data_IF_774565587774
#
_entry.id   IF_774565587774
#
_cell.length_a   1.000
_cell.length_b   1.000
_cell.length_c   1.000
_cell.angle_alpha   90.00
_cell.angle_beta   90.00
_cell.angle_gamma   90.00
#
_symmetry.space_group_name_H-M   'P 1'
#
loop_
_entity.id
_entity.type
_entity.pdbx_description
1 polymer ?
#
# COMPACT_ATOMS: atom_id res chain seq x y z
N UNK A 1 -7.10 18.09 8.38
CA UNK A 1 -7.19 16.44 7.45
C UNK A 1 -6.01 15.94 6.73
N UNK A 2 -5.28 15.46 7.30
CA UNK A 2 -4.08 14.81 7.32
C UNK A 2 -4.06 13.11 6.67
N UNK A 3 -3.60 13.11 5.87
CA UNK A 3 -3.88 11.47 5.48
C UNK A 3 -2.24 10.24 5.56
N UNK A 4 -3.07 9.07 5.89
CA UNK A 4 -1.25 8.48 6.12
C UNK A 4 -1.47 7.92 5.30
N UNK A 5 -0.17 7.46 4.07
CA UNK A 5 -0.18 6.19 3.14
C UNK A 5 0.84 5.80 3.83
N UNK A 6 0.21 4.21 3.83
CA UNK A 6 1.58 3.22 4.17
C UNK A 6 2.38 2.71 2.61
N UNK A 7 3.91 2.73 2.85
CA UNK A 7 4.64 2.18 1.64
C UNK A 7 4.82 1.24 1.55
N UNK A 8 4.45 0.65 0.63
CA UNK A 8 5.21 -0.93 0.41
C UNK A 8 6.21 -0.57 -0.29
N UNK A 9 7.49 -1.95 -0.13
CA UNK A 9 8.96 -1.43 -0.43
C UNK A 9 8.99 -2.63 -0.26
N UNK A 10 10.83 -3.11 -0.48
CA UNK A 10 11.39 -4.17 -0.28
C UNK A 10 12.35 -4.33 0.46
N UNK A 11 12.62 -3.37 1.91
CA UNK A 11 13.53 -2.39 2.04
C UNK A 11 14.49 -1.38 1.65
N UNK A 12 14.82 -1.76 -0.15
CA UNK A 12 15.64 -1.26 -0.92
C UNK A 12 14.99 -0.18 -1.60
N UNK A 13 14.15 -0.14 -2.09
CA UNK A 13 13.29 0.24 -3.11
C UNK A 13 11.53 0.47 -2.85
N UNK A 14 11.17 1.81 -3.17
CA UNK A 14 9.84 2.15 -2.84
C UNK A 14 9.23 1.83 -4.26
N UNK A 15 7.81 1.06 -3.94
CA UNK A 15 7.09 0.29 -5.34
C UNK A 15 6.05 1.56 -5.37
N UNK A 16 5.86 0.82 -6.63
CA UNK A 16 4.97 1.90 -7.40
C UNK A 16 3.56 2.12 -7.28
N UNK A 17 3.07 1.04 -6.62
CA UNK A 17 1.26 0.98 -5.65
C UNK A 17 1.86 1.99 -4.64
N UNK A 18 2.42 2.44 -4.10
CA UNK A 18 2.58 3.57 -3.18
C UNK A 18 2.27 4.79 -3.99
N UNK A 19 2.83 5.13 -4.95
CA UNK A 19 2.27 6.36 -5.68
C UNK A 19 1.06 6.37 -6.06
N UNK A 20 0.50 5.20 -6.50
CA UNK A 20 -0.69 5.03 -7.10
C UNK A 20 -1.71 5.38 -5.92
N UNK A 21 -1.14 4.98 -4.09
CA UNK A 21 -2.51 5.27 -2.97
C UNK A 21 -2.38 6.75 -2.76
N UNK A 22 -0.85 7.30 -3.02
CA UNK A 22 -0.83 8.97 -3.04
C UNK A 22 -1.25 9.72 -4.04
N UNK A 23 -1.72 9.30 -5.08
CA UNK A 23 -2.79 10.09 -5.91
C UNK A 23 -3.91 9.61 -5.30
N UNK A 24 -4.51 8.36 -4.75
CA UNK A 24 -5.74 8.89 -4.07
C UNK A 24 -5.49 9.11 -2.80
N UNK A 25 -4.98 9.45 -1.89
CA UNK A 25 -4.84 10.81 -1.15
C UNK A 25 -4.81 12.32 -1.16
N UNK A 26 -3.75 12.34 -2.73
CA UNK A 26 -4.48 13.82 -3.35
C UNK A 26 -5.59 14.41 -3.34
N UNK A 27 -6.87 13.15 -4.02
CA UNK A 27 -8.09 13.31 -4.33
C UNK A 27 -9.08 13.74 -3.06
N UNK A 28 -8.28 13.54 -1.90
CA UNK A 28 -9.04 13.69 -0.10
C UNK A 28 -8.71 15.30 0.10
N UNK A 29 -7.83 15.39 -0.55
CA UNK A 29 -7.16 16.75 -0.08
C UNK A 29 -6.10 16.65 0.96
N UNK A 30 -5.89 17.59 1.68
CA UNK A 30 -5.41 17.77 3.11
C UNK A 30 -3.51 17.47 2.79
N UNK A 31 -2.74 17.51 3.75
CA UNK A 31 -1.27 16.53 3.81
C UNK A 31 -1.41 14.92 3.78
N UNK A 32 -0.52 15.08 2.90
CA UNK A 32 -0.02 13.85 2.96
C UNK A 32 1.34 13.12 3.36
N UNK A 33 1.32 12.45 4.43
CA UNK A 33 2.54 11.55 5.01
C UNK A 33 2.59 10.42 4.85
N UNK A 34 3.50 10.00 4.87
CA UNK A 34 3.96 8.53 4.11
C UNK A 34 4.87 7.36 5.27
N UNK A 35 4.12 6.69 6.14
CA UNK A 35 4.74 5.64 6.93
C UNK A 35 5.87 4.71 5.90
N UNK A 36 6.90 4.69 6.42
CA UNK A 36 8.36 3.25 5.94
C UNK A 36 8.35 2.37 6.63
N UNK A 37 7.79 1.33 6.81
CA UNK A 37 7.77 0.57 8.33
C UNK A 37 9.08 -0.35 7.59
N UNK A 38 10.24 -0.83 8.21
CA UNK A 38 10.85 -1.39 7.86
C UNK A 38 12.16 -1.73 8.48
N UNK A 39 13.46 -3.02 8.10
CA UNK A 39 14.29 -2.54 8.18
C UNK A 39 15.66 -2.01 7.37
N UNK A 40 16.86 -1.34 7.84
CA UNK A 40 17.47 -0.70 6.98
C UNK A 40 16.95 0.14 5.58
N UNK A 41 16.02 0.45 5.88
CA UNK A 41 14.85 1.11 4.71
C UNK A 41 14.95 2.73 4.62
N UNK A 42 16.26 3.29 4.86
CA UNK A 42 16.27 4.78 4.88
C UNK A 42 16.53 5.45 3.43
N UNK A 43 16.68 4.47 2.51
CA UNK A 43 16.61 4.82 0.78
C UNK A 43 15.44 4.85 0.50
N UNK A 44 14.19 3.84 1.46
CA UNK A 44 12.92 3.89 0.83
C UNK A 44 12.25 5.33 1.33
N UNK A 45 12.82 5.84 2.38
CA UNK A 45 12.30 7.17 3.24
C UNK A 45 12.76 8.11 2.27
N UNK A 46 14.18 8.42 1.83
CA UNK A 46 14.31 9.29 1.00
C UNK A 46 13.85 9.00 -0.88
N UNK A 47 13.64 7.87 -1.41
CA UNK A 47 12.32 7.79 -2.53
C UNK A 47 11.08 8.31 -1.73
N UNK A 48 10.66 7.95 -0.85
CA UNK A 48 9.23 8.67 -0.57
C UNK A 48 9.14 9.93 -0.46
N UNK A 49 10.65 10.75 0.31
CA UNK A 49 10.38 12.24 0.28
C UNK A 49 10.30 13.28 -1.10
N UNK A 50 10.97 12.33 -2.26
CA UNK A 50 10.88 13.11 -3.26
C UNK A 50 9.59 13.00 -4.20
N UNK A 51 8.46 12.12 -3.24
CA UNK A 51 7.42 11.92 -4.07
C UNK A 51 6.30 13.38 -4.25
N UNK A 52 5.88 13.40 -5.02
CA UNK A 52 5.50 14.68 -5.53
C UNK A 52 3.89 14.99 -4.22
N UNK A 53 3.27 15.61 -3.64
CA UNK A 53 2.18 15.74 -2.81
C UNK A 53 2.71 15.10 -1.65
N UNK A 54 3.81 14.30 -1.29
CA UNK A 54 4.00 14.43 0.07
C UNK A 54 4.59 15.43 1.08
N UNK A 55 4.07 15.56 2.05
CA UNK A 55 4.57 16.71 3.51
C UNK A 55 5.54 16.07 4.16
N UNK A 56 5.31 14.98 4.58
CA UNK A 56 6.20 14.47 5.81
C UNK A 56 6.43 12.78 5.21
N UNK A 57 7.39 12.32 5.91
CA UNK A 57 8.00 11.11 5.46
C UNK A 57 8.33 10.22 7.07
N UNK A 58 7.40 9.57 7.80
CA UNK A 58 7.97 8.68 8.65
C UNK A 58 8.69 7.54 8.40
N UNK A 59 9.51 7.70 9.23
CA UNK A 59 10.74 6.12 9.08
C UNK A 59 10.95 5.27 10.31
N UNK A 60 10.01 4.37 10.31
CA UNK A 60 10.13 3.29 11.39
C UNK A 60 11.07 2.48 11.03
N UNK A 61 12.34 2.67 11.54
CA UNK A 61 13.69 1.42 10.71
C UNK A 61 13.87 0.67 12.23
N UNK A 62 13.54 -1.23 11.71
CA UNK A 62 13.92 -1.75 12.95
C UNK A 62 13.49 -3.30 12.70
N UNK A 63 14.13 -4.16 13.24
CA UNK A 63 14.29 -5.51 13.38
C UNK A 63 12.47 -6.23 12.83
N UNK A 64 11.47 -5.31 14.00
CA UNK A 64 10.20 -5.66 13.85
C UNK A 64 9.53 -6.19 12.76
N UNK A 65 10.10 -5.15 11.90
CA UNK A 65 9.19 -4.44 10.89
C UNK A 65 9.89 -4.90 9.63
N UNK A 66 11.10 -6.22 9.54
CA UNK A 66 11.99 -6.36 8.14
C UNK A 66 11.17 -7.24 7.48
N UNK A 67 10.22 -8.07 7.59
CA UNK A 67 9.56 -8.89 6.92
C UNK A 67 7.68 -8.43 6.56
N UNK A 68 7.49 -7.01 6.89
CA UNK A 68 6.34 -6.30 6.91
C UNK A 68 5.28 -7.70 7.61
N UNK A 69 5.58 -8.20 8.71
CA UNK A 69 4.56 -8.62 9.46
C UNK A 69 3.09 -8.48 9.87
N UNK A 70 2.22 -8.59 9.49
CA UNK A 70 0.71 -7.78 9.96
C UNK A 70 0.39 -7.92 11.31
N UNK A 71 1.16 -8.57 11.67
CA UNK A 71 0.89 -8.25 13.91
C UNK A 71 1.92 -6.95 13.69
N UNK A 72 3.16 -6.51 13.33
CA UNK A 72 3.81 -5.45 13.88
C UNK A 72 3.62 -4.41 13.22
N UNK A 73 3.14 -4.48 11.70
CA UNK A 73 3.25 -3.41 10.94
C UNK A 73 1.61 -2.73 11.35
N UNK A 74 0.96 -3.24 11.79
CA UNK A 74 -0.61 -3.04 12.19
C UNK A 74 -0.13 -2.11 13.89
N UNK A 75 0.61 -2.77 14.36
CA UNK A 75 1.08 -2.20 15.88
C UNK A 75 1.79 -0.50 15.16
N UNK A 76 2.68 -0.97 14.37
CA UNK A 76 3.33 0.84 14.04
C UNK A 76 2.29 1.77 13.32
N UNK A 77 1.56 0.93 12.76
CA UNK A 77 0.60 2.09 11.91
C UNK A 77 -0.52 3.16 12.88
N UNK A 78 -0.95 1.65 14.13
CA UNK A 78 -1.54 2.18 15.46
C UNK A 78 -1.12 3.29 16.43
N UNK A 79 0.47 3.33 16.37
CA UNK A 79 1.40 3.97 17.18
C UNK A 79 1.11 5.36 16.46
N UNK A 80 1.07 5.72 15.37
CA UNK A 80 0.65 7.23 14.71
C UNK A 80 -0.54 7.33 14.25
N UNK A 81 -1.35 6.61 14.13
CA UNK A 81 -2.74 7.02 13.89
C UNK A 81 -3.48 7.52 14.44
N UNK A 82 -3.25 8.56 15.38
CA UNK A 82 -4.13 9.31 16.52
C UNK A 82 -3.70 10.43 15.22
N UNK A 83 -3.25 10.95 14.71
CA UNK A 83 -3.04 12.19 14.10
C UNK A 83 -3.56 12.09 12.64
N UNK A 84 -4.01 11.12 12.25
CA UNK A 84 -4.92 11.48 10.87
C UNK A 84 -6.02 10.83 10.84
N UNK A 85 -6.69 11.52 9.94
CA UNK A 85 -7.63 11.28 9.50
C UNK A 85 -8.24 9.95 8.39
N UNK A 86 -7.42 9.94 7.27
CA UNK A 86 -7.24 9.13 6.49
C UNK A 86 -6.13 7.86 6.72
N UNK A 87 -6.49 6.57 6.81
CA UNK A 87 -5.06 5.83 6.37
C UNK A 87 -5.58 4.83 5.34
N UNK A 88 -4.59 5.36 4.09
CA UNK A 88 -4.69 4.42 3.09
C UNK A 88 -3.22 3.37 2.76
N UNK A 89 -4.01 2.24 2.49
CA UNK A 89 -2.87 1.35 2.38
C UNK A 89 -3.09 0.62 0.12
N UNK A 90 -2.25 0.45 -0.13
CA UNK A 90 -1.99 -0.28 -1.75
C UNK A 90 -3.09 -1.66 -1.50
N UNK A 91 -4.04 -1.68 -2.17
CA UNK A 91 -4.66 -2.86 -2.49
C UNK A 91 -4.12 -3.90 -2.77
N UNK A 92 -2.73 -4.10 -2.44
CA UNK A 92 -1.79 -5.82 -2.96
C UNK A 92 -2.47 -6.61 -1.08
N UNK A 93 -1.62 -7.84 -1.97
CA UNK A 93 -1.25 -8.63 -0.39
C UNK A 93 -0.97 -8.47 0.34
N UNK A 94 0.00 -7.00 0.82
CA UNK A 94 0.38 -6.63 2.41
C UNK A 94 -1.05 -5.43 2.56
N UNK A 95 -0.98 -4.61 1.55
CA UNK A 95 -2.19 -4.05 2.51
C UNK A 95 -3.39 -4.71 2.84
N UNK A 96 -3.89 -5.60 1.91
CA UNK A 96 -4.94 -6.45 2.33
C UNK A 96 -4.86 -7.34 3.77
N UNK A 97 -3.46 -7.43 3.91
CA UNK A 97 -3.28 -7.80 4.69
C UNK A 97 -3.37 -7.27 6.33
N UNK A 98 -2.55 -5.99 6.27
CA UNK A 98 -2.52 -5.20 6.97
C UNK A 98 -3.89 -4.16 7.82
N UNK A 99 -3.97 -3.71 6.49
CA UNK A 99 -5.58 -2.83 6.82
C UNK A 99 -6.51 -3.82 7.75
N UNK A 100 -7.26 -4.10 7.37
CA UNK A 100 -8.42 -4.83 7.87
C UNK A 100 -8.20 -4.74 9.81
N UNK A 101 -6.70 -5.66 9.67
CA UNK A 101 -6.25 -5.52 11.50
C UNK A 101 -5.82 -4.14 12.09
N UNK A 102 -5.74 -3.03 11.74
CA UNK A 102 -5.91 -1.85 11.67
C UNK A 102 -7.30 -1.44 11.93
N UNK A 103 -8.08 -1.33 10.92
CA UNK A 103 -9.20 -0.91 10.70
C UNK A 103 -9.94 -1.60 12.17
N UNK A 104 -9.82 -2.81 12.16
CA UNK A 104 -10.69 -3.92 13.22
C UNK A 104 -9.63 -2.99 15.16
N UNK A 105 -9.07 -3.37 14.85
CA UNK A 105 -8.08 -2.54 16.23
C UNK A 105 -8.11 -0.95 16.53
N UNK A 106 -8.75 -0.10 15.67
CA UNK A 106 -9.35 1.01 15.54
C UNK A 106 -10.93 1.41 15.77
N UNK A 107 -11.28 0.59 15.76
CA UNK A 107 -12.94 0.12 15.80
C UNK A 107 -13.84 1.05 14.89
N UNK A 108 -13.01 1.19 13.27
CA UNK A 108 -13.86 1.62 12.67
C UNK A 108 -14.15 0.52 11.17
N UNK A 109 -14.51 1.30 10.62
CA UNK A 109 -14.97 1.11 9.13
C UNK A 109 -13.75 1.04 7.92
N UNK A 110 -13.50 -0.16 7.27
CA UNK A 110 -12.90 -0.49 6.43
C UNK A 110 -12.76 -0.31 4.48
N UNK A 111 -13.12 0.37 3.99
CA UNK A 111 -13.57 0.23 2.57
C UNK A 111 -11.99 -0.46 1.92
N UNK A 112 -12.86 -1.52 1.06
CA UNK A 112 -11.57 -2.22 0.03
C UNK A 112 -11.67 -2.06 -1.40
N UNK A 113 -10.47 -1.87 -1.65
CA UNK A 113 -10.27 -1.87 -2.85
C UNK A 113 -10.81 -0.22 -3.72
N UNK A 114 -10.86 0.41 -3.11
CA UNK A 114 -11.25 2.27 -3.78
C UNK A 114 -11.14 2.46 -4.93
N UNK A 115 -11.86 2.59 -5.69
CA UNK A 115 -10.95 3.17 -7.06
C UNK A 115 -11.85 4.41 -7.62
N UNK A 116 -12.50 5.11 -6.60
CA UNK A 116 -12.57 6.81 -6.97
C UNK A 116 -13.06 7.24 -5.53
N UNK A 117 -12.63 8.70 -5.35
CA UNK A 117 -13.13 9.19 -4.56
C UNK A 117 -14.02 9.88 -4.59
N UNK A 118 -15.00 10.76 -4.19
CA UNK A 118 -16.29 11.10 -4.49
C UNK A 118 -16.24 12.47 -3.47
N UNK A 119 -15.77 12.09 -1.88
CA UNK A 119 -15.39 13.15 -1.14
C UNK A 119 -14.68 12.85 0.13
N UNK A 120 -14.05 13.20 1.00
CA UNK A 120 -13.24 13.19 2.22
C UNK A 120 -14.34 11.53 2.91
N UNK A 121 -15.44 11.20 2.47
CA UNK A 121 -15.94 10.42 3.42
C UNK A 121 -16.92 9.20 2.68
N UNK A 122 -16.64 9.33 0.99
CA UNK A 122 -17.40 9.00 0.34
C UNK A 122 -16.74 8.11 -0.85
N UNK A 123 -17.03 6.89 -0.87
CA UNK A 123 -15.72 6.31 -2.03
C UNK A 123 -16.55 5.18 -3.41
N UNK A 124 -16.34 5.32 -4.15
CA UNK A 124 -16.73 4.54 -5.16
C UNK A 124 -16.00 2.96 -5.11
N UNK A 125 -15.97 1.74 -5.32
CA UNK A 125 -15.68 0.68 -5.19
C UNK A 125 -16.56 -0.65 -6.10
N UNK A 126 -15.40 -1.95 -6.76
CA UNK A 126 -15.98 -3.06 -7.26
C UNK A 126 -16.55 -4.19 -6.63
N UNK A 127 -17.73 -4.16 -6.89
CA UNK A 127 -18.51 -5.36 -5.88
C UNK A 127 -19.04 -6.74 -6.76
N UNK A 128 -19.11 -7.54 -6.57
CA UNK A 128 -20.03 -8.97 -7.49
C UNK A 128 -18.53 -9.14 -8.61
N UNK A 129 -17.33 -8.88 -8.67
CA UNK A 129 -16.24 -9.05 -9.61
C UNK A 129 -16.27 -8.49 -10.15
N UNK A 130 -16.65 -6.68 -10.05
CA UNK A 130 -16.47 -5.83 -11.12
C UNK A 130 -17.60 -5.64 -11.79
N UNK A 131 -18.80 -6.47 -11.43
CA UNK A 131 -20.08 -6.35 -12.14
C UNK A 131 -21.05 -5.20 -11.98
N UNK A 132 -20.60 -4.30 -10.76
CA UNK A 132 -21.16 -3.60 -10.23
C UNK A 132 -20.22 -2.53 -9.63
N UNK A 133 -20.84 -1.03 -9.17
CA UNK A 133 -19.85 -0.48 -8.95
C UNK A 133 -20.84 0.17 -7.58
N UNK A 134 -20.28 0.15 -6.47
CA UNK A 134 -20.90 0.78 -5.11
C UNK A 134 -20.34 1.67 -4.35
N UNK A 135 -21.54 2.95 -4.42
CA UNK A 135 -20.88 4.68 -3.89
C UNK A 135 -21.07 3.77 -2.12
N UNK A 136 -20.13 4.17 -1.32
CA UNK A 136 -20.17 4.32 0.33
C UNK A 136 -19.71 4.98 1.01
N UNK A 137 -20.82 5.66 1.76
CA UNK A 137 -20.30 6.85 2.68
C UNK A 137 -20.06 6.42 3.72
N UNK A 138 -18.93 6.59 4.84
CA UNK A 138 -18.52 6.35 5.80
C UNK A 138 -18.36 7.01 6.82
N UNK A 139 -19.09 6.78 8.13
CA UNK A 139 -19.28 7.68 8.92
C UNK A 139 -17.95 7.61 9.91
N UNK A 140 -18.05 8.25 10.92
CA UNK A 140 -17.02 8.66 11.72
C UNK A 140 -15.42 9.27 11.07
N UNK A 141 -14.69 9.93 12.18
CA UNK A 141 -13.46 10.76 12.18
C UNK A 141 -12.44 9.99 11.34
N UNK A 142 -12.12 8.90 11.30
CA UNK A 142 -11.42 7.98 11.15
C UNK A 142 -11.80 6.91 10.00
N UNK A 143 -10.64 6.71 8.67
CA UNK A 143 -10.97 5.90 7.90
C UNK A 143 -9.96 5.04 7.01
N UNK A 144 -10.22 4.25 7.48
CA UNK A 144 -9.17 2.77 7.01
C UNK A 144 -9.86 2.37 5.44
N UNK A 145 -8.60 2.82 4.45
CA UNK A 145 -9.01 2.54 2.92
C UNK A 145 -7.89 1.12 2.68
N UNK A 146 -8.01 0.51 1.30
CA UNK A 146 -7.46 0.07 0.67
C UNK A 146 -7.58 0.48 -1.04
N UNK A 147 -6.55 1.26 -1.77
CA UNK A 147 -6.86 1.83 -2.86
C UNK A 147 -6.19 1.22 -3.85
N UNK A 148 -7.15 0.47 -4.78
CA UNK A 148 -6.95 0.26 -6.54
C UNK A 148 -5.78 0.91 -7.12
N UNK A 149 -4.68 -0.18 -6.98
CA UNK A 149 -3.06 0.77 -7.76
C UNK A 149 -4.05 1.19 -9.32
N UNK A 150 -4.77 0.45 -9.92
CA UNK A 150 -4.81 0.36 -11.35
C UNK A 150 -5.95 1.64 -11.58
N UNK A 151 -6.74 1.88 -10.28
CA UNK A 151 -7.33 3.18 -10.79
C UNK A 151 -6.91 4.28 -10.85
N UNK A 152 -5.63 4.58 -9.97
CA UNK A 152 -5.40 5.88 -9.89
C UNK A 152 -3.87 6.15 -10.68
N UNK A 153 -3.83 7.11 -11.41
CA UNK A 153 -2.24 7.30 -12.30
C UNK A 153 -1.54 7.68 -10.95
N UNK A 154 0.47 6.69 -11.37
CA UNK A 154 0.92 7.27 -10.17
C UNK A 154 1.74 8.64 -10.12
N UNK A 155 1.41 9.03 -9.02
CA UNK A 155 2.39 10.76 -9.18
C UNK A 155 3.70 10.23 -9.26
N UNK A 156 3.81 11.92 -9.55
CA UNK A 156 5.80 11.54 -10.44
C UNK A 156 6.64 11.12 -8.76
N UNK A 157 7.34 10.37 -8.56
CA UNK A 157 8.22 9.80 -7.72
C UNK A 157 9.50 10.51 -7.46
N UNK A 158 9.27 11.93 -8.62
CA UNK A 158 10.28 12.89 -8.19
C UNK A 158 10.23 14.13 -8.23
N UNK A 159 10.28 15.40 -7.75
CA UNK A 159 9.91 16.75 -7.21
C UNK A 159 9.18 17.05 -6.25
N UNK A 160 9.25 16.05 -5.45
CA UNK A 160 8.61 16.72 -3.84
C UNK A 160 9.95 17.01 -2.68
N UNK A 161 9.47 17.33 -1.81
CA UNK A 161 10.71 17.83 -0.93
C UNK A 161 10.49 17.42 0.50
N UNK A 162 9.69 16.65 0.93
CA UNK A 162 9.11 16.09 1.92
C UNK A 162 10.13 15.61 3.28
N UNK A 163 9.75 17.03 4.50
CA UNK A 163 11.02 16.05 5.79
C UNK A 163 11.07 14.42 5.61
N UNK A 164 11.81 13.81 6.71
CA UNK A 164 12.24 12.37 6.43
C UNK A 164 11.96 12.76 8.27
N UNK A 165 11.06 12.39 9.10
CA UNK A 165 11.41 11.93 10.28
C UNK A 165 11.39 10.48 10.57
N UNK A 166 12.52 10.28 11.48
CA UNK A 166 12.68 8.99 12.23
C UNK A 166 12.00 8.63 13.33
N UNK A 167 10.97 8.01 13.67
CA UNK A 167 10.30 7.40 14.53
C UNK A 167 10.58 6.29 15.22
N UNK A 168 10.38 6.02 17.03
CA UNK A 168 10.73 4.26 17.13
C UNK A 168 9.76 3.37 16.04
N UNK A 169 10.74 2.06 15.98
CA UNK A 169 10.27 1.04 15.75
C UNK A 169 9.16 0.34 17.11
N UNK A 170 8.30 0.05 16.71
CA UNK A 170 7.46 -0.80 17.77
C UNK A 170 7.95 -2.10 18.00
N UNK A 171 7.99 -3.14 19.48
CA UNK A 171 8.45 -4.12 19.60
C UNK A 171 7.79 -5.25 18.96
N UNK A 172 8.48 -6.09 18.42
CA UNK A 172 8.11 -7.63 17.77
C UNK A 172 6.88 -8.19 18.98
N UNK A 173 5.71 -8.27 18.14
CA UNK A 173 4.85 -8.69 18.53
C UNK A 173 4.87 -9.83 19.24
N UNK A 174 5.79 -10.95 18.63
CA UNK A 174 6.15 -12.53 19.11
C UNK A 174 4.88 -13.34 18.78
N UNK A 175 3.73 -13.28 18.23
CA UNK A 175 2.90 -13.67 17.66
C UNK A 175 2.77 -14.31 16.82
N UNK A 176 3.95 -14.28 15.29
CA UNK A 176 4.08 -15.06 14.19
C UNK A 176 5.60 -14.62 14.13
N UNK A 177 6.31 -15.54 13.31
CA UNK A 177 7.44 -15.66 13.24
C UNK A 177 7.64 -15.67 11.44
N UNK A 178 8.85 -14.64 10.96
CA UNK A 178 8.88 -15.63 9.58
C UNK A 178 10.02 -16.08 9.45
N UNK A 179 10.12 -17.57 8.32
CA UNK A 179 11.00 -18.35 8.87
C UNK A 179 11.94 -18.77 7.38
N UNK A 180 11.33 -18.22 6.11
CA UNK A 180 11.51 -18.18 4.99
C UNK A 180 10.74 -18.10 3.79
N UNK A 181 10.91 -17.49 3.07
CA UNK A 181 10.43 -17.17 1.44
C UNK A 181 10.82 -17.76 0.62
N UNK A 182 9.77 -18.54 -0.48
CA UNK A 182 10.57 -18.46 -1.79
C UNK A 182 10.16 -17.83 -2.90
N UNK A 183 10.52 -16.69 -3.10
CA UNK A 183 10.63 -16.04 -4.65
C UNK A 183 10.96 -16.27 -6.09
N UNK A 184 9.87 -16.42 -6.64
CA UNK A 184 10.05 -16.66 -8.09
C UNK A 184 10.88 -15.94 -8.76
N UNK A 185 12.39 -16.27 -8.76
CA UNK A 185 13.24 -15.16 -9.78
C UNK A 185 12.98 -15.31 -11.42
N UNK A 186 12.54 -14.02 -11.69
CA UNK A 186 12.11 -13.83 -13.74
C UNK A 186 13.15 -12.53 -14.13
N UNK A 187 13.13 -12.62 -14.66
CA UNK A 187 14.10 -11.53 -15.63
C UNK A 187 12.51 -10.85 -16.05
N UNK A 188 11.32 -11.22 -16.08
CA UNK A 188 10.11 -10.61 -16.61
C UNK A 188 10.11 -9.50 -15.98
N UNK A 189 8.97 -8.24 -16.28
CA UNK A 189 8.56 -7.39 -15.42
C UNK A 189 7.98 -7.87 -14.72
N UNK A 190 7.69 -7.39 -13.34
CA UNK A 190 6.00 -7.71 -12.57
C UNK A 190 4.74 -7.45 -13.13
N UNK A 191 4.45 -8.51 -12.71
CA UNK A 191 3.06 -9.02 -13.40
C UNK A 191 1.97 -7.77 -13.35
N UNK A 192 1.52 -6.61 -12.60
CA UNK A 192 0.97 -5.93 -11.76
C UNK A 192 1.55 -4.42 -12.38
N UNK A 193 2.78 -4.31 -13.06
CA UNK A 193 3.56 -3.51 -13.26
C UNK A 193 3.17 -3.11 -14.65
N UNK A 194 3.55 -4.95 -15.14
CA UNK A 194 3.67 -4.27 -16.99
C UNK A 194 2.78 -3.89 -17.78
N UNK A 195 3.07 -3.07 -18.54
CA UNK A 195 2.56 -2.30 -20.02
C UNK A 195 1.59 -3.64 -20.92
N UNK A 196 2.37 -4.50 -21.22
CA UNK A 196 2.03 -5.43 -21.74
C UNK A 196 1.55 -6.54 -21.04
N UNK A 197 0.69 -7.40 -21.23
CA UNK A 197 0.35 -9.06 -20.66
C UNK A 197 0.07 -9.97 -21.60
N UNK A 198 0.80 -11.26 -21.78
CA UNK A 198 0.15 -12.13 -22.48
C UNK A 198 -0.04 -12.98 -21.57
N UNK A 199 -0.92 -13.90 -21.88
CA UNK A 199 -1.45 -14.52 -21.02
C UNK A 199 -1.72 -16.34 -21.14
N UNK A 200 -1.38 -17.44 -20.64
CA UNK A 200 -1.91 -18.76 -21.72
C UNK A 200 -2.86 -19.34 -20.35
N UNK A 201 -3.93 -19.97 -20.85
CA UNK A 201 -4.71 -20.62 -20.21
C UNK A 201 -4.47 -21.84 -20.62
N UNK A 202 -5.74 -23.22 -19.86
CA UNK A 202 -6.16 -24.77 -20.16
C UNK A 202 -5.84 -24.73 -21.84
N UNK A 203 -6.14 -24.18 -22.45
CA UNK A 203 -6.24 -24.02 -24.22
C UNK A 203 -5.01 -24.06 -24.45
N UNK A 204 -3.63 -23.91 -23.96
CA UNK A 204 -2.44 -23.88 -24.52
C UNK A 204 -1.87 -25.03 -24.16
N UNK A 205 -2.86 -26.42 -23.71
CA UNK A 205 -2.76 -28.27 -23.86
C UNK A 205 -1.32 -28.07 -22.95
N UNK A 206 0.00 -27.81 -22.94
CA UNK A 206 0.76 -28.40 -22.16
C UNK A 206 2.32 -27.01 -21.78
N UNK A 207 2.70 -27.82 -20.77
CA UNK A 207 4.00 -26.22 -20.45
C UNK A 207 5.14 -26.26 -21.84
N UNK A 208 5.20 -27.39 -22.32
CA UNK A 208 6.03 -26.93 -23.63
C UNK A 208 5.44 -26.10 -24.38
N UNK A 209 4.08 -26.39 -24.87
CA UNK A 209 3.31 -24.97 -25.77
C UNK A 209 3.09 -23.69 -24.92
N UNK A 210 3.49 -23.44 -23.80
CA UNK A 210 3.42 -22.45 -23.38
C UNK A 210 4.87 -21.78 -23.32
N UNK A 211 5.70 -22.18 -23.76
CA UNK A 211 7.28 -21.56 -23.98
C UNK A 211 6.73 -20.65 -25.80
N UNK A 212 5.66 -21.22 -26.26
CA UNK A 212 5.20 -20.15 -27.86
C UNK A 212 4.64 -18.56 -27.49
N UNK A 213 4.34 -18.59 -26.36
CA UNK A 213 3.36 -17.38 -25.78
C UNK A 213 4.43 -16.91 -24.77
N UNK A 214 5.11 -17.34 -24.29
CA UNK A 214 6.11 -16.65 -23.10
C UNK A 214 7.51 -15.86 -23.74
N UNK A 215 7.45 -15.16 -24.62
CA UNK A 215 8.73 -14.75 -25.78
C UNK A 215 9.19 -13.40 -25.36
#
# INVERSE_FOLDING_TARGET
MTNLVIAEHDNSSLKPATLNAVAAAAKLGGDIHILVAGKGAQAVADAAAKVVGVSKVLLADGDSLEHFLAENVAEQVLAVAGDYSHILFPATANGKNVAPRVAAKLDVAQITDVIAVESADTFQRPIYAGNAIATVQVEGDKKVLTVRTTAFDAVAAEGGSAEVATIDAVACSGASKFVGREMVESDRPELTAAEVIVSGGRGVGSKEDFALIEG
#
